data_IF_993590077424
#
_entry.id   IF_993590077424
#
_cell.length_a   1.000
_cell.length_b   1.000
_cell.length_c   1.000
_cell.angle_alpha   90.00
_cell.angle_beta   90.00
_cell.angle_gamma   90.00
#
_symmetry.space_group_name_H-M   'P 1'
#
loop_
_entity.id
_entity.type
_entity.pdbx_description
1 polymer ?
#
# COMPACT_ATOMS: atom_id res chain seq x y z
N UNK A 1 -9.98 -1.39 -2.08
CA UNK A 1 -11.82 -1.78 -2.59
C UNK A 1 -11.86 -0.41 -2.98
N UNK A 2 -12.56 -0.82 -4.51
CA UNK A 2 -13.23 0.39 -5.42
C UNK A 2 -14.50 0.67 -5.10
N UNK A 3 -15.50 1.32 -5.35
CA UNK A 3 -17.11 1.60 -5.70
C UNK A 3 -16.74 2.59 -6.61
N UNK A 4 -18.28 2.44 -7.31
CA UNK A 4 -18.84 3.46 -8.19
C UNK A 4 -20.02 3.12 -8.46
N UNK A 5 -20.76 4.73 -9.33
CA UNK A 5 -22.40 4.42 -9.37
C UNK A 5 -22.19 4.32 -11.03
N UNK A 6 -23.31 3.52 -11.75
CA UNK A 6 -23.88 4.05 -12.62
C UNK A 6 -25.26 3.64 -12.70
N UNK A 7 -26.06 4.32 -13.59
CA UNK A 7 -27.48 4.44 -13.73
C UNK A 7 -27.66 4.22 -15.27
N UNK A 8 -28.79 3.62 -15.26
CA UNK A 8 -29.56 3.63 -17.39
C UNK A 8 -30.83 4.37 -17.05
N UNK A 9 -30.94 4.93 -18.20
CA UNK A 9 -32.42 5.32 -18.50
C UNK A 9 -33.47 4.70 -18.55
N UNK A 10 -33.51 3.81 -18.72
CA UNK A 10 -34.56 2.82 -18.78
C UNK A 10 -34.77 1.79 -18.08
N UNK A 11 -34.06 1.70 -16.89
CA UNK A 11 -33.97 0.91 -15.48
C UNK A 11 -33.16 -0.28 -15.77
N UNK A 12 -32.54 -0.39 -16.96
CA UNK A 12 -32.12 -2.03 -17.48
C UNK A 12 -30.77 -2.62 -16.19
N UNK A 13 -30.51 -3.64 -16.51
CA UNK A 13 -29.92 -4.26 -15.78
C UNK A 13 -28.47 -4.24 -16.05
N UNK A 14 -27.30 -3.49 -15.64
CA UNK A 14 -25.88 -3.23 -15.74
C UNK A 14 -24.94 -4.16 -15.52
N UNK A 15 -24.24 -4.71 -16.39
CA UNK A 15 -22.89 -5.25 -16.54
C UNK A 15 -21.75 -4.72 -16.26
N UNK A 16 -20.58 -5.08 -15.69
CA UNK A 16 -19.05 -4.17 -15.36
C UNK A 16 -18.68 -5.32 -16.32
N UNK A 17 -17.80 -4.47 -17.03
CA UNK A 17 -16.35 -4.32 -16.93
C UNK A 17 -14.93 -3.75 -16.55
N UNK A 18 -14.28 -4.08 -15.77
CA UNK A 18 -13.32 -3.18 -15.08
C UNK A 18 -11.73 -3.80 -15.17
N UNK A 19 -11.10 -2.53 -16.18
CA UNK A 19 -9.85 -3.17 -16.48
C UNK A 19 -8.87 -2.18 -15.54
N UNK A 20 -7.22 -2.43 -16.03
CA UNK A 20 -6.19 -1.41 -15.04
C UNK A 20 -5.35 -1.55 -16.18
N UNK A 21 -4.75 -0.43 -15.90
CA UNK A 21 -3.08 -0.14 -17.10
C UNK A 21 -2.24 0.86 -16.03
N UNK A 22 -1.11 0.60 -16.00
CA UNK A 22 0.23 1.53 -15.28
C UNK A 22 -0.04 2.69 -15.84
N UNK A 23 0.24 3.62 -14.91
CA UNK A 23 0.11 5.05 -15.39
C UNK A 23 1.62 5.02 -16.38
N UNK A 24 0.73 6.06 -17.62
CA UNK A 24 1.99 5.73 -18.32
C UNK A 24 2.35 4.90 -19.76
N UNK A 25 1.18 3.35 -19.56
CA UNK A 25 0.81 2.57 -20.29
C UNK A 25 -0.30 3.10 -20.97
N UNK A 26 -0.48 2.46 -22.41
CA UNK A 26 -1.67 2.52 -22.86
C UNK A 26 -2.92 1.51 -23.08
N UNK A 27 -1.65 0.29 -23.17
CA UNK A 27 -2.82 -1.31 -22.58
C UNK A 27 -3.57 -1.65 -21.52
N UNK A 28 -4.73 -1.81 -21.74
CA UNK A 28 -5.95 -2.16 -20.48
C UNK A 28 -5.48 -3.97 -20.40
N UNK A 29 -5.75 -4.18 -19.26
CA UNK A 29 -5.71 -5.40 -18.59
C UNK A 29 -6.95 -5.25 -17.67
N UNK A 30 -7.97 -6.46 -18.59
CA UNK A 30 -9.07 -7.02 -17.71
C UNK A 30 -8.52 -7.67 -16.87
N UNK A 31 -9.48 -6.64 -15.31
CA UNK A 31 -9.57 -7.81 -14.19
C UNK A 31 -10.83 -8.87 -13.90
N UNK A 32 -12.23 -7.62 -14.09
CA UNK A 32 -12.98 -8.58 -14.25
C UNK A 32 -13.92 -8.24 -15.14
N UNK A 33 -14.86 -9.17 -15.69
CA UNK A 33 -15.69 -9.43 -16.56
C UNK A 33 -17.09 -9.63 -16.35
N UNK A 34 -18.02 -8.91 -17.03
CA UNK A 34 -19.32 -9.33 -16.56
C UNK A 34 -19.98 -9.09 -14.94
N UNK A 35 -19.33 -8.35 -14.12
CA UNK A 35 -19.21 -8.13 -12.95
C UNK A 35 -20.49 -7.33 -12.97
N UNK A 36 -21.27 -7.85 -11.73
CA UNK A 36 -22.96 -7.25 -11.31
C UNK A 36 -23.10 -6.50 -10.29
N UNK A 37 -21.47 -6.45 -9.54
CA UNK A 37 -22.28 -4.94 -8.31
C UNK A 37 -21.09 -4.24 -8.70
N UNK A 38 -21.52 -3.29 -7.89
CA UNK A 38 -20.75 -1.50 -8.45
C UNK A 38 -20.20 -1.17 -7.32
N UNK A 39 -19.05 -2.69 -6.61
CA UNK A 39 -18.07 -2.54 -5.76
C UNK A 39 -17.39 -4.19 -6.18
N UNK A 40 -15.70 -4.01 -5.75
CA UNK A 40 -14.83 -4.65 -6.37
C UNK A 40 -13.84 -4.36 -5.27
N UNK A 41 -13.17 -5.58 -4.67
CA UNK A 41 -12.05 -5.91 -4.09
C UNK A 41 -10.92 -6.75 -4.80
N UNK A 42 -9.79 -5.40 -4.65
CA UNK A 42 -8.64 -6.23 -5.35
C UNK A 42 -7.66 -6.63 -4.82
N UNK A 43 -7.01 -7.84 -4.60
CA UNK A 43 -5.39 -8.34 -4.52
C UNK A 43 -4.71 -7.77 -5.18
N UNK A 44 -3.82 -6.41 -4.62
CA UNK A 44 -3.04 -5.78 -5.60
C UNK A 44 -1.77 -6.83 -5.73
N UNK A 45 -1.38 -7.53 -4.77
CA UNK A 45 -0.22 -8.68 -4.60
C UNK A 45 -0.23 -9.48 -5.70
N UNK A 46 -1.04 -9.50 -6.41
CA UNK A 46 -1.24 -9.75 -8.23
C UNK A 46 -0.15 -8.75 -9.16
N UNK A 47 0.49 -7.55 -8.48
CA UNK A 47 0.46 -6.90 -9.64
C UNK A 47 2.16 -6.07 -8.82
N UNK A 48 3.05 -5.87 -10.10
CA UNK A 48 3.85 -4.99 -9.58
C UNK A 48 3.56 -3.81 -8.62
N UNK A 49 4.89 -3.14 -7.67
CA UNK A 49 4.54 -2.12 -7.46
C UNK A 49 4.72 -0.56 -8.59
N UNK A 50 3.40 0.46 -8.23
CA UNK A 50 3.66 1.55 -8.93
C UNK A 50 2.25 2.35 -9.48
N UNK A 51 2.00 3.36 -10.02
CA UNK A 51 0.89 3.70 -10.02
C UNK A 51 0.07 3.37 -11.08
N UNK A 52 -1.15 3.42 -11.00
CA UNK A 52 -2.55 2.68 -11.34
C UNK A 52 -3.39 3.60 -11.84
N UNK A 53 -3.95 2.95 -12.84
CA UNK A 53 -5.65 3.89 -13.48
C UNK A 53 -6.81 2.53 -13.20
N UNK A 54 -7.68 2.57 -12.52
CA UNK A 54 -8.83 1.59 -13.11
C UNK A 54 -9.51 2.31 -14.02
N UNK A 55 -10.26 1.65 -14.89
CA UNK A 55 -11.21 1.76 -16.04
C UNK A 55 -12.87 1.13 -15.46
N UNK A 56 -13.83 1.61 -15.62
CA UNK A 56 -14.78 0.63 -15.55
C UNK A 56 -15.74 1.06 -16.38
N UNK A 57 -16.47 -0.06 -17.44
CA UNK A 57 -17.08 0.04 -18.27
C UNK A 57 -18.58 -0.71 -18.22
N UNK A 58 -19.52 0.13 -18.08
CA UNK A 58 -21.12 -0.14 -17.31
C UNK A 58 -21.66 -0.67 -19.35
N UNK A 59 -22.36 -1.47 -19.22
CA UNK A 59 -23.10 -2.10 -20.19
C UNK A 59 -24.32 -2.60 -20.00
N UNK A 60 -25.55 -2.26 -20.72
CA UNK A 60 -27.02 -2.99 -20.52
C UNK A 60 -27.22 -3.83 -21.43
N UNK A 61 -26.16 -4.66 -22.61
CA UNK A 61 -25.91 -5.61 -23.48
C UNK A 61 -26.53 -6.59 -22.99
N UNK A 62 -27.23 -7.25 -21.88
CA UNK A 62 -27.66 -7.86 -21.28
C UNK A 62 -29.25 -7.80 -21.66
N UNK A 63 -29.70 -6.54 -21.26
CA UNK A 63 -31.07 -6.55 -21.57
C UNK A 63 -31.85 -6.12 -22.84
N UNK A 64 -30.58 -5.28 -23.66
CA UNK A 64 -30.56 -5.10 -25.12
C UNK A 64 -30.43 -5.90 -26.18
N UNK A 65 -31.50 -5.72 -27.25
CA UNK A 65 -30.39 -6.60 -28.84
C UNK A 65 -29.62 -5.83 -29.15
N UNK A 66 -28.23 -6.23 -30.56
CA UNK A 66 -26.95 -5.69 -30.35
C UNK A 66 -26.59 -4.21 -30.86
N UNK A 67 -28.37 -4.00 -31.41
CA UNK A 67 -28.44 -2.53 -31.67
C UNK A 67 -28.88 -1.74 -31.23
N UNK A 68 -28.89 -1.73 -29.74
CA UNK A 68 -29.37 -0.72 -29.15
C UNK A 68 -28.54 -0.99 -27.53
N UNK A 69 -27.46 -1.47 -27.78
CA UNK A 69 -26.73 -1.59 -26.67
C UNK A 69 -25.73 -0.45 -25.93
N UNK A 70 -25.82 0.00 -24.98
CA UNK A 70 -25.52 1.77 -24.58
C UNK A 70 -24.05 1.08 -23.42
N UNK A 71 -22.92 1.63 -24.06
CA UNK A 71 -21.68 1.53 -22.74
C UNK A 71 -21.34 2.96 -22.55
N UNK A 72 -21.38 2.71 -21.27
CA UNK A 72 -20.84 3.95 -20.36
C UNK A 72 -19.52 3.52 -19.79
N UNK A 73 -18.17 4.30 -19.42
CA UNK A 73 -16.93 4.42 -19.12
C UNK A 73 -16.40 5.38 -18.09
N UNK A 74 -15.59 5.42 -17.41
CA UNK A 74 -15.01 6.14 -16.60
C UNK A 74 -13.76 5.40 -15.66
N UNK A 75 -12.75 6.62 -15.83
CA UNK A 75 -11.24 6.07 -15.57
C UNK A 75 -10.97 6.60 -13.71
N UNK A 76 -10.50 6.32 -12.99
CA UNK A 76 -10.18 6.81 -12.07
C UNK A 76 -9.45 7.26 -11.84
N UNK A 77 -8.72 8.60 -10.35
CA UNK A 77 -8.12 9.23 -10.59
C UNK A 77 -6.46 7.78 -10.66
N UNK A 78 -5.52 8.17 -11.01
CA UNK A 78 -4.61 7.69 -10.39
C UNK A 78 -4.02 7.17 -8.71
N UNK A 79 -4.04 6.02 -8.42
CA UNK A 79 -3.88 5.70 -7.01
C UNK A 79 -2.52 4.30 -7.51
N UNK A 80 -1.42 4.83 -5.70
CA UNK A 80 -0.31 3.82 -5.57
C UNK A 80 -0.66 2.29 -5.18
N UNK A 81 0.19 1.35 -5.91
CA UNK A 81 0.32 0.10 -5.20
C UNK A 81 1.50 0.12 -4.47
N UNK A 82 1.79 -0.43 -3.56
CA UNK A 82 2.96 -0.86 -2.64
C UNK A 82 2.75 -2.03 -1.94
N UNK A 83 3.15 -3.51 -2.28
CA UNK A 83 3.29 -4.47 -1.78
C UNK A 83 4.82 -4.68 -1.43
N UNK A 84 5.93 -3.48 -1.01
CA UNK A 84 6.82 -3.83 -0.60
C UNK A 84 7.25 -3.38 0.57
N UNK A 85 7.51 -4.11 1.54
CA UNK A 85 8.15 -3.65 3.09
C UNK A 85 9.20 -2.99 3.29
N UNK A 86 8.58 -1.73 4.13
CA UNK A 86 10.36 -0.58 4.29
C UNK A 86 11.33 -1.50 4.95
N UNK A 87 12.64 -0.72 4.18
CA UNK A 87 13.48 -1.05 4.35
C UNK A 87 14.50 -0.92 5.59
N UNK A 88 14.82 -1.25 6.97
CA UNK A 88 15.68 -0.76 8.34
C UNK A 88 17.08 -1.34 8.14
N UNK A 89 18.33 -0.18 7.99
CA UNK A 89 19.40 0.00 7.93
C UNK A 89 20.00 0.60 9.29
N UNK A 90 20.73 -0.37 10.05
CA UNK A 90 21.66 -0.07 11.31
C UNK A 90 23.10 1.08 10.43
N UNK A 91 22.74 2.21 11.25
CA UNK A 91 23.97 2.97 10.99
C UNK A 91 24.95 2.89 11.11
N UNK A 92 25.47 2.03 12.36
CA UNK A 92 26.38 1.24 12.98
C UNK A 92 26.44 0.13 12.75
N UNK A 93 27.69 -1.25 12.33
CA UNK A 93 27.61 -2.25 12.40
C UNK A 93 27.81 -2.71 13.98
N UNK A 94 27.89 -2.00 14.23
CA UNK A 94 27.94 -2.60 16.13
C UNK A 94 27.38 -1.18 16.86
N UNK A 95 26.23 -1.44 17.49
CA UNK A 95 25.34 -0.72 18.11
C UNK A 95 26.22 -0.18 19.68
N UNK A 96 26.08 1.01 19.58
CA UNK A 96 26.25 1.37 21.06
C UNK A 96 25.76 0.69 21.89
N UNK A 97 26.20 0.52 23.48
CA UNK A 97 25.87 -0.48 24.31
C UNK A 97 24.37 0.14 24.91
N UNK A 98 24.17 1.62 24.68
CA UNK A 98 23.59 2.61 25.23
C UNK A 98 22.81 3.14 24.46
N UNK A 99 22.93 3.57 22.81
CA UNK A 99 22.01 3.77 21.88
C UNK A 99 22.22 3.14 20.31
N UNK A 100 21.16 3.06 19.76
CA UNK A 100 20.94 2.20 18.72
C UNK A 100 20.28 3.79 17.87
N UNK A 101 21.02 3.88 16.74
CA UNK A 101 20.58 4.77 15.65
C UNK A 101 20.52 3.69 14.13
N UNK A 102 19.53 4.37 13.39
CA UNK A 102 19.44 3.50 12.42
C UNK A 102 18.47 4.38 11.03
N UNK A 103 18.45 3.95 9.89
CA UNK A 103 17.71 4.54 9.24
C UNK A 103 16.61 3.39 8.56
N UNK A 104 15.33 4.10 8.12
CA UNK A 104 14.55 3.18 7.59
C UNK A 104 14.01 3.94 6.26
N UNK A 105 13.80 2.59 5.25
CA UNK A 105 13.48 3.34 4.20
C UNK A 105 12.55 2.73 3.48
N UNK A 106 11.80 3.70 2.50
CA UNK A 106 10.76 2.74 1.36
C UNK A 106 10.86 3.51 -0.01
N UNK A 107 10.94 2.44 -0.79
CA UNK A 107 11.22 3.04 -2.33
C UNK A 107 9.52 3.55 -3.04
N UNK A 108 8.93 3.59 -2.66
CA UNK A 108 7.34 3.86 -2.77
C UNK A 108 6.21 4.77 -2.14
N UNK A 109 6.12 4.42 -0.73
CA UNK A 109 5.71 5.28 0.36
C UNK A 109 6.23 5.69 1.37
N UNK A 110 5.34 6.67 1.79
CA UNK A 110 6.46 7.25 3.42
C UNK A 110 6.02 6.23 4.16
N UNK A 111 6.88 6.55 4.99
CA UNK A 111 6.85 5.40 7.19
C UNK A 111 5.89 6.36 7.55
N UNK A 112 4.61 5.21 8.35
CA UNK A 112 3.71 5.38 8.72
C UNK A 112 4.11 5.66 10.23
N UNK A 113 4.88 4.36 10.75
CA UNK A 113 5.34 4.41 12.17
C UNK A 113 6.16 3.32 12.18
N UNK A 114 6.91 3.82 13.01
CA UNK A 114 8.00 2.40 13.94
C UNK A 114 8.51 2.18 15.03
N UNK A 115 8.40 1.05 15.30
CA UNK A 115 8.14 0.31 16.74
C UNK A 115 9.35 -0.21 16.99
N UNK A 116 9.68 -0.59 18.46
CA UNK A 116 10.45 -1.19 19.18
C UNK A 116 10.42 -2.35 20.65
N UNK A 117 10.94 -3.79 20.59
CA UNK A 117 10.35 -3.82 21.69
C UNK A 117 11.95 -4.87 22.76
N UNK A 118 12.55 -4.64 23.52
CA UNK A 118 13.39 -5.36 23.90
C UNK A 118 12.86 -6.60 24.70
N UNK A 119 14.26 -7.60 24.49
CA UNK A 119 13.57 -9.08 25.07
C UNK A 119 12.08 -9.63 25.03
N UNK A 120 11.41 -9.21 23.91
CA UNK A 120 9.86 -9.62 23.52
C UNK A 120 9.05 -9.61 24.61
N UNK A 121 9.71 -8.19 24.92
CA UNK A 121 8.54 -7.05 25.39
C UNK A 121 7.27 -6.20 24.55
N UNK A 122 6.65 -5.92 24.35
CA UNK A 122 5.52 -5.11 24.61
C UNK A 122 6.34 -4.28 23.36
N UNK A 123 5.90 -4.11 22.38
CA UNK A 123 6.35 -2.49 21.11
C UNK A 123 5.89 -1.15 21.54
N UNK A 124 7.23 -0.11 21.93
CA UNK A 124 6.95 1.17 21.96
C UNK A 124 7.31 1.89 20.27
N UNK A 125 6.02 2.72 20.01
CA UNK A 125 6.47 3.62 19.10
C UNK A 125 7.38 4.74 19.01
N UNK A 126 8.38 4.58 18.86
CA UNK A 126 9.35 5.75 19.06
C UNK A 126 8.83 6.85 17.45
N UNK A 127 9.48 8.41 17.82
CA UNK A 127 9.39 9.43 16.40
C UNK A 127 10.37 9.16 15.66
N UNK A 128 10.66 9.57 14.28
CA UNK A 128 12.01 9.98 13.85
C UNK A 128 12.70 11.28 14.72
N UNK A 129 14.03 11.38 14.17
CA UNK A 129 14.79 12.32 14.78
C UNK A 129 14.37 13.93 14.35
N UNK A 130 13.78 14.00 13.13
CA UNK A 130 12.82 14.96 13.07
C UNK A 130 11.58 15.62 13.58
N UNK A 131 11.11 14.45 13.94
CA UNK A 131 9.88 14.66 15.15
C UNK A 131 8.49 13.96 14.03
N UNK A 132 8.62 14.27 12.89
CA UNK A 132 7.53 13.87 11.83
C UNK A 132 8.05 12.91 10.98
N UNK A 133 6.80 11.59 11.33
CA UNK A 133 6.93 10.66 10.09
C UNK A 133 6.45 10.74 8.98
N UNK A 134 6.47 11.21 8.17
CA UNK A 134 6.05 11.68 6.78
C UNK A 134 6.79 11.76 5.28
N UNK A 135 8.21 11.21 5.42
CA UNK A 135 8.79 10.96 3.77
C UNK A 135 9.15 9.26 3.76
N UNK A 136 9.84 8.94 2.88
CA UNK A 136 10.39 7.86 2.47
C UNK A 136 11.45 7.34 3.22
N UNK A 137 12.33 7.82 3.90
CA UNK A 137 13.61 8.08 4.20
C UNK A 137 13.22 9.04 5.85
N UNK A 138 13.44 7.79 6.95
CA UNK A 138 13.22 8.45 8.17
C UNK A 138 14.89 7.75 8.89
N UNK A 139 14.98 8.72 9.98
CA UNK A 139 15.84 8.51 11.12
C UNK A 139 15.93 8.51 11.93
N UNK A 140 16.30 7.24 12.81
CA UNK A 140 15.46 7.26 14.18
C UNK A 140 16.77 6.97 15.49
N UNK A 141 16.20 6.97 16.88
CA UNK A 141 17.20 6.97 17.49
C UNK A 141 16.34 6.10 18.37
N UNK A 142 16.96 4.84 19.11
CA UNK A 142 16.61 4.32 20.48
C UNK A 142 17.91 4.26 21.82
N UNK A 143 17.17 4.96 22.79
CA UNK A 143 18.17 4.78 23.81
C UNK A 143 18.06 3.48 24.62
N UNK A 144 18.83 2.88 24.98
CA UNK A 144 18.26 1.81 25.60
C UNK A 144 18.90 2.09 27.16
N UNK A 145 18.29 1.72 28.17
CA UNK A 145 18.20 1.33 29.57
C UNK A 145 19.98 0.68 29.85
N UNK A 146 20.21 1.13 30.57
CA UNK A 146 21.93 0.54 31.30
C UNK A 146 21.61 -1.09 31.66
N UNK A 147 22.70 -1.67 31.05
CA UNK A 147 23.02 -2.92 31.37
C UNK A 147 22.03 -4.01 29.96
N UNK A 148 21.05 -3.15 29.33
CA UNK A 148 20.35 -3.50 27.99
C UNK A 148 21.68 -4.32 26.91
N UNK A 149 21.40 -5.59 26.89
CA UNK A 149 22.05 -5.90 25.78
C UNK A 149 21.41 -5.71 24.02
N UNK A 150 22.00 -4.87 23.05
CA UNK A 150 21.18 -4.48 22.03
C UNK A 150 20.74 -5.67 20.89
N UNK A 151 21.15 -6.50 20.93
CA UNK A 151 21.01 -7.70 20.43
C UNK A 151 19.70 -8.38 20.48
N UNK A 152 19.36 -7.47 22.04
CA UNK A 152 17.57 -8.16 22.35
C UNK A 152 16.70 -6.98 21.74
N UNK A 153 17.25 -6.16 20.83
CA UNK A 153 16.34 -5.11 20.44
C UNK A 153 15.61 -5.47 19.20
N UNK A 154 14.34 -5.54 18.91
CA UNK A 154 13.74 -5.91 17.74
C UNK A 154 13.06 -4.78 17.07
N UNK A 155 13.12 -4.10 16.09
CA UNK A 155 12.70 -2.54 15.39
C UNK A 155 11.32 -3.26 14.38
N UNK A 156 10.38 -2.99 14.30
CA UNK A 156 9.47 -2.98 13.56
C UNK A 156 8.78 -1.77 12.46
N UNK A 157 8.97 -1.56 11.53
CA UNK A 157 8.87 -0.48 10.35
C UNK A 157 7.26 -0.83 9.81
N UNK A 158 6.51 0.45 9.48
CA UNK A 158 5.57 0.01 8.68
C UNK A 158 5.32 1.18 7.90
N UNK A 159 4.72 1.12 6.60
CA UNK A 159 4.67 2.10 5.94
C UNK A 159 3.31 2.57 5.68
N UNK A 160 2.79 3.67 4.84
CA UNK A 160 1.09 3.98 5.34
C UNK A 160 0.63 3.19 4.11
N UNK A 161 0.99 2.26 3.36
CA UNK A 161 0.37 0.99 3.11
C UNK A 161 0.05 -0.51 3.49
N UNK A 162 0.47 0.09 4.52
CA UNK A 162 0.64 -1.41 6.09
C UNK A 162 1.49 -2.27 5.35
N UNK A 163 2.69 -1.97 4.94
CA UNK A 163 3.63 -3.60 4.46
C UNK A 163 4.26 -2.93 6.03
N UNK A 164 4.92 -4.24 6.48
CA UNK A 164 5.16 -4.28 7.34
C UNK A 164 7.18 -4.79 7.30
N UNK A 165 8.00 -4.51 8.02
CA UNK A 165 9.40 -4.66 7.99
C UNK A 165 10.08 -4.99 9.43
N UNK A 166 10.19 -6.14 10.12
CA UNK A 166 11.29 -6.32 11.34
C UNK A 166 12.64 -6.42 10.94
N UNK A 167 13.42 -5.93 11.81
CA UNK A 167 14.88 -6.39 11.84
C UNK A 167 14.90 -6.43 13.16
N UNK A 168 16.12 -7.63 13.87
CA UNK A 168 16.97 -7.52 15.00
C UNK A 168 18.12 -6.97 15.28
N UNK A 169 18.34 -6.36 16.05
CA UNK A 169 20.11 -5.76 15.87
C UNK A 169 20.49 -6.65 16.87
N UNK A 170 22.00 -6.87 15.67
CA UNK A 170 23.07 -7.48 15.87
C UNK A 170 24.55 -7.06 16.58
#
# INVERSE_FOLDING_TARGET
TFQWRAEDSDGDRLTYTIAYRREGETAWHDWKTNWLDTMAVWDTTSVPDGRYILKVSASDASSNTADRVLVGERESSPFDIDNTPPVIALDAARPSPTRITFTVRDAQSAIDHVEYAIGGGAFTTITPVDGVADSREERYEITLPAGTDPSRVVVRATDVMLNVATLTVK
#
